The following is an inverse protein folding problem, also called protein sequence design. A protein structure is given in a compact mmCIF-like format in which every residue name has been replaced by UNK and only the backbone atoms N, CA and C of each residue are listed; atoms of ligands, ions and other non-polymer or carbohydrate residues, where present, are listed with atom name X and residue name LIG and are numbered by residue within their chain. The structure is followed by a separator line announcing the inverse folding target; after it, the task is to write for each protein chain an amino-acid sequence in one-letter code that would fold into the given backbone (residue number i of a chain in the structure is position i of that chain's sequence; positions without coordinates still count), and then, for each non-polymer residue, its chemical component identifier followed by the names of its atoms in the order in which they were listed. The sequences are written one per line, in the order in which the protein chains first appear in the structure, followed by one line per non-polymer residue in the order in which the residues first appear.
data_IF_553338484660
#
_entry.id   IF_553338484660
#
_cell.length_a   1.000
_cell.length_b   1.000
_cell.length_c   1.000
_cell.angle_alpha   90.00
_cell.angle_beta   90.00
_cell.angle_gamma   90.00
#
_symmetry.space_group_name_H-M   'P 1'
#
loop_
_entity.id
_entity.type
_entity.pdbx_description
1 polymer ?
#
# COMPACT_ATOMS: atom_id res chain seq x y z
N UNK A 1 -2.08 1.36 -7.08
CA UNK A 1 -1.27 -0.06 -7.98
C UNK A 1 -0.72 -0.97 -7.01
N UNK A 2 -0.99 -1.65 -6.67
CA UNK A 2 -0.20 -2.90 -5.76
C UNK A 2 0.75 -3.41 -5.96
N UNK A 3 1.86 -3.33 -4.96
CA UNK A 3 3.31 -4.35 -5.23
C UNK A 3 2.76 -5.74 -5.58
N UNK A 4 3.68 -6.97 -5.63
CA UNK A 4 3.66 -8.18 -5.63
C UNK A 4 3.68 -8.91 -4.50
N UNK A 5 4.25 -8.32 -3.78
CA UNK A 5 4.26 -8.35 -1.88
C UNK A 5 3.11 -8.52 -1.33
N UNK A 6 2.15 -7.15 -1.63
CA UNK A 6 0.92 -7.20 -1.31
C UNK A 6 -0.64 -8.22 -2.28
N UNK A 7 0.32 -8.31 -3.40
CA UNK A 7 -0.82 -9.27 -4.04
C UNK A 7 -0.52 -10.79 -3.66
N UNK A 8 0.61 -10.94 -3.22
CA UNK A 8 1.27 -12.13 -2.19
C UNK A 8 0.04 -12.57 -0.92
N UNK A 9 0.44 -11.21 -0.48
CA UNK A 9 -0.69 -11.52 0.87
C UNK A 9 -2.59 -11.86 0.97
N UNK A 10 -2.44 -11.09 -0.71
CA UNK A 10 -3.95 -10.90 -0.61
C UNK A 10 -3.69 -12.61 -1.42
N UNK A 11 -3.01 -12.82 -2.24
CA UNK A 11 -3.57 -14.80 -2.45
C UNK A 11 -3.57 -15.75 -1.39
N UNK A 12 -2.87 -15.38 -0.33
CA UNK A 12 -2.81 -16.61 0.73
C UNK A 12 -3.68 -16.47 1.78
N UNK A 13 -4.76 -14.88 1.50
CA UNK A 13 -5.63 -14.73 2.68
C UNK A 13 -6.81 -15.67 2.05
N UNK A 14 -7.13 -17.13 2.27
CA UNK A 14 -8.33 -18.03 2.11
C UNK A 14 -8.23 -19.14 3.23
N UNK A 15 -9.59 -19.76 3.56
CA UNK A 15 -9.92 -20.28 4.77
C UNK A 15 -9.42 -22.17 3.90
N UNK A 16 -8.75 -23.12 5.15
CA UNK A 16 -8.52 -24.42 4.70
C UNK A 16 -9.63 -25.36 5.57
N UNK A 17 -10.05 -26.38 5.17
CA UNK A 17 -10.96 -26.65 5.70
C UNK A 17 -10.32 -28.08 5.96
N UNK A 18 -10.07 -29.10 7.16
CA UNK A 18 -9.63 -30.40 6.67
C UNK A 18 -10.60 -31.31 6.88
N UNK A 19 -12.23 -31.24 7.34
CA UNK A 19 -12.67 -31.92 7.13
C UNK A 19 -13.68 -31.79 5.49
N UNK A 20 -13.54 -31.31 4.57
CA UNK A 20 -13.74 -31.52 3.18
C UNK A 20 -12.78 -32.68 2.19
N UNK A 21 -13.60 -33.36 1.39
CA UNK A 21 -12.94 -34.40 0.85
C UNK A 21 -11.88 -33.67 -0.23
N UNK A 22 -10.73 -34.48 0.05
CA UNK A 22 -9.74 -34.44 -1.37
C UNK A 22 -10.50 -33.64 -2.52
N UNK A 23 -11.09 -34.72 -2.90
CA UNK A 23 -11.71 -34.56 -4.33
C UNK A 23 -12.41 -33.08 -4.93
N UNK A 24 -13.08 -32.40 -3.59
CA UNK A 24 -13.54 -31.03 -3.77
C UNK A 24 -12.24 -29.51 -3.90
N UNK A 25 -11.13 -30.00 -2.72
CA UNK A 25 -10.40 -29.43 -3.11
C UNK A 25 -9.44 -29.51 -4.92
N UNK A 26 -9.43 -30.86 -5.37
CA UNK A 26 -9.15 -31.25 -6.52
C UNK A 26 -10.02 -30.28 -7.50
N UNK A 27 -11.12 -30.69 -7.79
CA UNK A 27 -12.08 -30.38 -8.50
C UNK A 27 -11.85 -28.21 -8.00
N UNK A 28 -11.56 -27.86 -7.41
CA UNK A 28 -11.18 -26.12 -6.65
C UNK A 28 -9.98 -25.91 -7.60
N UNK A 29 -9.05 -26.53 -7.18
CA UNK A 29 -7.51 -26.49 -8.31
C UNK A 29 -7.93 -25.90 -9.44
N UNK A 30 -8.80 -27.02 -10.43
CA UNK A 30 -9.28 -26.91 -11.48
C UNK A 30 -9.77 -24.98 -11.52
N UNK A 31 -10.95 -25.34 -11.08
CA UNK A 31 -11.22 -23.61 -11.21
C UNK A 31 -11.08 -22.75 -10.84
N UNK A 32 -10.18 -22.65 -9.69
CA UNK A 32 -8.70 -21.63 -9.22
C UNK A 32 -7.96 -21.19 -11.18
N UNK A 33 -7.44 -22.45 -11.25
CA UNK A 33 -6.59 -21.90 -13.02
C UNK A 33 -7.78 -21.46 -14.18
N UNK A 34 -8.70 -22.08 -14.17
CA UNK A 34 -9.86 -21.92 -14.90
C UNK A 34 -9.70 -20.13 -15.11
N UNK A 35 -10.38 -19.43 -13.58
CA UNK A 35 -10.60 -18.18 -13.23
C UNK A 35 -8.89 -18.02 -13.74
N UNK A 36 -7.95 -17.95 -13.45
CA UNK A 36 -6.25 -17.42 -13.41
C UNK A 36 -6.18 -17.21 -14.68
N UNK A 37 -6.93 -18.46 -15.90
CA UNK A 37 -6.48 -18.06 -17.41
C UNK A 37 -7.43 -17.03 -17.82
N UNK A 38 -8.91 -16.71 -17.62
CA UNK A 38 -9.77 -16.04 -17.75
C UNK A 38 -9.34 -14.66 -17.55
N UNK A 39 -8.83 -14.34 -16.21
CA UNK A 39 -8.17 -12.86 -16.17
C UNK A 39 -7.16 -12.74 -16.48
N UNK A 40 -6.39 -13.15 -16.84
CA UNK A 40 -4.85 -13.36 -17.42
C UNK A 40 -5.40 -13.08 -19.43
N UNK A 41 -6.62 -13.74 -19.75
CA UNK A 41 -7.45 -13.25 -21.37
C UNK A 41 -7.91 -12.04 -21.20
N UNK A 42 -8.38 -11.60 -20.11
CA UNK A 42 -8.53 -10.04 -19.90
C UNK A 42 -8.04 -8.85 -19.76
N UNK A 43 -6.61 -9.58 -19.70
CA UNK A 43 -5.76 -8.53 -19.57
C UNK A 43 -5.13 -8.08 -17.96
N UNK A 44 -6.05 -8.73 -16.61
CA UNK A 44 -5.84 -8.22 -15.40
C UNK A 44 -5.03 -9.55 -15.20
N UNK A 45 -3.31 -9.17 -15.51
CA UNK A 45 -2.41 -9.46 -14.87
C UNK A 45 -2.33 -9.64 -13.22
N UNK A 46 -2.82 -8.87 -12.51
CA UNK A 46 -2.57 -8.77 -10.95
C UNK A 46 -3.71 -10.14 -10.48
N UNK A 47 -4.84 -9.57 -10.83
CA UNK A 47 -5.86 -10.61 -10.58
C UNK A 47 -5.09 -12.17 -11.03
N UNK A 48 -4.89 -12.62 -12.23
CA UNK A 48 -4.27 -13.61 -12.71
C UNK A 48 -3.20 -14.57 -11.53
N UNK A 49 -2.19 -13.42 -11.34
CA UNK A 49 -1.05 -13.89 -10.54
C UNK A 49 -1.51 -14.30 -9.33
N UNK A 50 -2.77 -13.75 -8.38
CA UNK A 50 -3.33 -14.03 -7.41
C UNK A 50 -3.60 -15.01 -7.41
N UNK A 51 -4.38 -15.61 -8.49
CA UNK A 51 -4.61 -17.04 -8.52
C UNK A 51 -3.68 -17.66 -8.51
N UNK A 52 -3.11 -18.03 -9.65
CA UNK A 52 -2.13 -18.59 -9.75
C UNK A 52 -1.16 -18.96 -8.43
N UNK A 53 -0.74 -18.42 -7.66
CA UNK A 53 0.10 -18.44 -6.00
C UNK A 53 -1.16 -18.94 -5.46
N UNK A 54 -2.67 -18.67 -5.22
CA UNK A 54 -3.12 -19.23 -4.01
C UNK A 54 -3.18 -20.88 -5.04
N UNK A 55 -3.44 -20.95 -6.24
CA UNK A 55 -2.93 -22.50 -6.11
C UNK A 55 -1.86 -23.50 -6.39
N UNK A 56 -0.93 -22.86 -6.47
CA UNK A 56 0.27 -23.51 -6.33
C UNK A 56 0.21 -23.14 -4.69
N UNK A 57 0.22 -22.68 -3.67
CA UNK A 57 -0.04 -22.54 -2.23
C UNK A 57 -1.20 -23.68 -1.41
N UNK A 58 -2.14 -23.76 -2.01
CA UNK A 58 -3.17 -24.40 -1.96
C UNK A 58 -2.67 -25.85 -2.41
N UNK A 59 -2.36 -26.34 -3.17
CA UNK A 59 -1.27 -27.63 -3.59
C UNK A 59 -0.54 -28.26 -2.68
N UNK A 60 0.65 -27.25 -2.89
CA UNK A 60 1.90 -27.47 -1.97
C UNK A 60 2.07 -27.45 -0.36
N UNK A 61 0.99 -26.59 0.41
CA UNK A 61 1.75 -26.04 1.67
C UNK A 61 -0.09 -26.82 2.45
N UNK A 62 -1.11 -26.67 1.65
CA UNK A 62 -2.55 -27.37 2.34
C UNK A 62 -2.62 -28.35 1.77
N UNK A 63 -2.81 -28.81 1.22
CA UNK A 63 -2.92 -30.19 0.44
C UNK A 63 -2.25 -31.44 0.74
N UNK A 64 -1.00 -31.05 0.87
CA UNK A 64 0.12 -31.93 1.58
C UNK A 64 -0.11 -32.70 2.80
N UNK A 65 -0.98 -31.60 3.65
CA UNK A 65 -1.23 -32.29 5.23
C UNK A 65 -2.75 -32.61 5.26
N UNK A 66 -3.70 -33.21 4.22
CA UNK A 66 -4.53 -33.64 4.08
C UNK A 66 -5.07 -34.53 4.74
N UNK A 67 -5.92 -35.20 5.47
CA UNK A 67 -5.86 -36.77 6.33
C UNK A 67 -6.37 -37.62 5.31
N UNK A 68 -6.79 -37.34 4.19
CA UNK A 68 -7.25 -38.49 3.11
C UNK A 68 -5.71 -38.78 2.42
N UNK A 69 -5.01 -37.86 2.39
CA UNK A 69 -3.63 -38.01 1.87
C UNK A 69 -2.68 -38.53 2.57
N UNK A 70 -2.38 -38.41 3.64
CA UNK A 70 -1.77 -38.71 4.90
C UNK A 70 -2.51 -40.09 5.76
N UNK A 71 -3.60 -40.69 4.75
CA UNK A 71 -3.53 -42.32 4.92
C UNK A 71 -4.20 -42.92 6.45
N UNK A 72 -5.34 -41.61 6.80
CA UNK A 72 -6.29 -42.18 8.11
C UNK A 72 -7.34 -42.78 8.06
N UNK A 73 -7.43 -42.44 6.99
CA UNK A 73 -9.02 -43.09 6.82
C UNK A 73 -8.72 -44.79 5.84
N UNK A 74 -9.30 -45.87 6.97
CA UNK A 74 -8.91 -47.22 6.29
C UNK A 74 -10.05 -47.81 5.49
N UNK A 75 -11.50 -46.94 5.47
CA UNK A 75 -12.44 -47.69 4.72
C UNK A 75 -12.51 -47.58 3.08
N UNK A 76 -12.15 -47.06 2.88
CA UNK A 76 -12.80 -45.96 1.31
C UNK A 76 -11.67 -46.19 0.31
N UNK A 77 -10.61 -47.55 0.39
CA UNK A 77 -9.10 -47.89 -0.25
C UNK A 77 -9.20 -47.22 -1.57
N UNK A 78 -10.38 -47.72 -2.41
CA UNK A 78 -9.88 -47.50 -3.97
C UNK A 78 -10.00 -46.14 -4.58
N UNK A 79 -11.25 -45.50 -4.00
CA UNK A 79 -11.36 -44.01 -4.37
C UNK A 79 -10.64 -42.51 -3.58
N UNK A 80 -9.86 -43.03 -2.65
CA UNK A 80 -8.93 -42.13 -2.23
C UNK A 80 -7.32 -42.68 -2.61
N UNK A 81 -7.37 -43.70 -3.24
CA UNK A 81 -6.23 -44.04 -3.91
C UNK A 81 -6.02 -43.39 -5.47
N UNK A 82 -6.94 -43.21 -6.12
CA UNK A 82 -7.60 -42.78 -7.34
C UNK A 82 -6.99 -41.02 -6.80
N UNK A 83 -7.39 -40.41 -5.93
CA UNK A 83 -7.57 -39.14 -5.44
C UNK A 83 -6.05 -38.54 -5.37
N UNK A 84 -5.28 -39.65 -4.66
CA UNK A 84 -4.42 -38.99 -3.79
C UNK A 84 -3.03 -39.24 -5.18
N UNK A 85 -3.32 -40.31 -6.04
CA UNK A 85 -2.72 -40.50 -7.43
C UNK A 85 -2.90 -38.97 -8.45
N UNK A 86 -4.04 -38.81 -8.52
CA UNK A 86 -4.47 -37.40 -9.19
C UNK A 86 -3.40 -36.52 -8.67
N UNK A 87 -3.71 -36.04 -7.44
CA UNK A 87 -3.27 -35.18 -6.42
C UNK A 87 -1.56 -35.08 -6.91
N UNK A 88 -0.94 -36.36 -7.00
CA UNK A 88 0.68 -36.87 -7.49
C UNK A 88 1.01 -36.09 -8.69
N UNK A 89 0.15 -36.39 -9.31
CA UNK A 89 0.41 -35.93 -11.17
C UNK A 89 0.52 -34.51 -11.19
N UNK A 90 -0.97 -33.58 -10.55
CA UNK A 90 -1.19 -32.71 -10.57
C UNK A 90 0.35 -31.63 -9.98
N UNK A 91 1.08 -32.83 -8.92
CA UNK A 91 2.13 -31.78 -7.97
C UNK A 91 3.35 -31.70 -8.89
N UNK A 92 3.35 -32.91 -9.58
CA UNK A 92 4.72 -33.19 -11.02
C UNK A 92 4.38 -32.45 -11.92
N UNK A 93 3.48 -32.44 -12.79
CA UNK A 93 3.17 -31.83 -13.77
C UNK A 93 2.55 -30.24 -13.79
N UNK A 94 1.66 -29.97 -13.01
CA UNK A 94 1.05 -28.79 -13.61
C UNK A 94 1.70 -27.30 -12.73
N UNK A 95 1.63 -27.90 -11.38
CA UNK A 95 2.81 -27.10 -10.31
C UNK A 95 4.00 -26.62 -10.47
N UNK A 96 5.05 -27.36 -11.34
CA UNK A 96 6.17 -26.75 -12.03
C UNK A 96 5.89 -26.10 -12.96
N UNK A 97 4.36 -26.20 -13.92
CA UNK A 97 4.28 -25.45 -15.15
C UNK A 97 3.47 -23.51 -14.98
N UNK A 98 3.22 -23.82 -13.58
CA UNK A 98 2.24 -22.69 -13.13
C UNK A 98 3.20 -22.04 -12.24
N UNK A 99 4.07 -22.42 -11.70
CA UNK A 99 5.66 -21.84 -10.88
C UNK A 99 6.34 -20.67 -11.86
N UNK A 100 6.33 -21.03 -13.28
CA UNK A 100 7.28 -20.47 -14.43
C UNK A 100 6.29 -19.51 -14.48
N UNK A 101 5.06 -19.63 -14.79
CA UNK A 101 4.22 -18.69 -15.64
C UNK A 101 4.03 -17.41 -14.41
N UNK A 102 3.75 -17.83 -13.33
CA UNK A 102 3.72 -16.96 -11.25
C UNK A 102 4.99 -16.32 -11.54
N UNK A 103 6.33 -16.48 -11.98
CA UNK A 103 7.69 -16.58 -11.62
C UNK A 103 7.58 -15.03 -13.11
N UNK A 104 7.42 -15.69 -13.97
CA UNK A 104 7.16 -14.51 -15.43
C UNK A 104 6.20 -13.24 -15.35
N UNK A 105 5.10 -13.31 -14.70
CA UNK A 105 4.23 -12.40 -14.27
C UNK A 105 4.62 -11.76 -13.30
N UNK A 106 5.11 -12.28 -12.00
CA UNK A 106 5.91 -11.22 -10.69
C UNK A 106 7.03 -10.67 -11.67
N UNK A 107 7.57 -11.23 -12.84
CA UNK A 107 8.55 -9.87 -13.06
C UNK A 107 8.41 -8.80 -13.65
N UNK A 108 6.97 -9.01 -14.75
CA UNK A 108 6.06 -8.33 -15.34
C UNK A 108 5.66 -7.28 -14.47
N UNK A 109 4.88 -7.72 -13.68
CA UNK A 109 4.28 -6.93 -12.41
C UNK A 109 5.16 -5.79 -11.54
N UNK A 110 6.31 -6.27 -11.20
CA UNK A 110 7.48 -5.37 -10.31
C UNK A 110 7.89 -4.32 -11.24
N UNK A 111 7.86 -4.71 -12.78
CA UNK A 111 8.59 -3.88 -13.76
C UNK A 111 7.70 -2.90 -13.68
N UNK A 112 6.23 -3.18 -13.82
CA UNK A 112 5.47 -2.06 -14.02
C UNK A 112 5.33 -1.36 -13.03
N UNK A 113 5.53 -1.61 -11.68
CA UNK A 113 5.17 -1.25 -10.50
C UNK A 113 6.40 -0.13 -10.05
N UNK A 114 7.82 -0.50 -10.67
CA UNK A 114 9.06 0.08 -10.58
C UNK A 114 8.70 1.38 -11.44
N UNK A 115 7.95 1.51 -12.94
CA UNK A 115 7.92 2.32 -13.96
C UNK A 115 6.70 3.29 -13.07
N UNK A 116 5.59 2.58 -12.91
CA UNK A 116 4.79 3.60 -11.96
C UNK A 116 5.21 4.53 -10.85
N UNK A 117 5.83 3.63 -9.46
CA UNK A 117 6.95 4.46 -8.53
C UNK A 117 7.72 5.68 -9.11
N UNK A 118 8.05 5.41 -10.76
CA UNK A 118 9.28 6.18 -11.02
C UNK A 118 8.30 7.65 -11.54
N UNK A 119 7.41 7.19 -12.34
CA UNK A 119 6.44 8.12 -13.24
C UNK A 119 5.70 8.90 -11.66
N UNK A 120 5.24 8.72 -11.19
CA UNK A 120 4.79 9.10 -9.77
C UNK A 120 5.71 10.40 -8.75
N UNK A 121 7.17 9.61 -8.88
CA UNK A 121 8.31 10.48 -8.45
C UNK A 121 8.87 11.96 -9.50
N UNK A 122 8.90 11.55 -10.77
CA UNK A 122 9.05 12.79 -11.66
C UNK A 122 8.02 13.17 -11.90
N UNK A 123 6.79 13.28 -11.24
CA UNK A 123 5.52 14.09 -11.69
C UNK A 123 5.50 15.06 -10.28
N UNK A 124 6.20 15.07 -9.25
CA UNK A 124 6.23 15.07 -7.91
C UNK A 124 6.98 16.47 -8.01
N UNK A 125 8.42 16.25 -8.12
CA UNK A 125 8.96 17.49 -8.16
C UNK A 125 10.07 18.12 -9.64
N UNK A 126 9.45 18.47 -10.45
CA UNK A 126 10.43 19.75 -11.25
C UNK A 126 10.08 21.07 -10.23
N UNK A 127 11.50 21.47 -9.08
CA UNK A 127 11.10 22.86 -9.15
C UNK A 127 11.54 23.38 -9.87
N UNK A 128 10.81 24.58 -10.76
CA UNK A 128 11.09 24.87 -11.61
C UNK A 128 12.43 25.67 -11.91
N UNK A 129 13.83 24.85 -12.48
CA UNK A 129 14.78 25.73 -13.16
C UNK A 129 14.59 26.46 -13.82
N UNK A 130 14.18 27.49 -14.04
CA UNK A 130 14.40 28.74 -14.75
C UNK A 130 15.72 28.85 -14.99
N UNK A 131 16.14 28.35 -16.55
CA UNK A 131 17.37 28.00 -17.38
C UNK A 131 17.09 29.36 -18.20
N UNK A 132 17.66 30.60 -18.10
CA UNK A 132 17.70 32.10 -19.31
C UNK A 132 17.44 31.52 -20.87
N UNK A 133 17.12 32.16 -21.32
CA UNK A 133 17.30 33.34 -22.70
C UNK A 133 16.68 34.18 -22.87
N UNK A 134 17.66 35.46 -22.80
CA UNK A 134 17.18 36.49 -23.08
C UNK A 134 16.36 37.43 -23.90
N UNK A 135 14.86 37.51 -23.71
CA UNK A 135 14.62 39.23 -24.69
C UNK A 135 13.92 39.45 -23.50
N UNK A 136 13.80 41.08 -23.72
CA UNK A 136 13.23 41.96 -22.77
C UNK A 136 11.35 42.18 -23.07
N UNK A 137 11.05 42.13 -21.34
CA UNK A 137 9.76 42.74 -21.45
C UNK A 137 8.82 41.60 -20.62
N UNK A 138 8.49 42.60 -19.09
CA UNK A 138 7.56 42.17 -18.38
C UNK A 138 7.29 41.33 -17.59
N UNK A 139 8.01 41.80 -15.98
CA UNK A 139 7.99 41.05 -14.81
C UNK A 139 6.94 40.76 -14.62
N UNK A 140 6.59 38.45 -14.40
CA UNK A 140 5.60 38.17 -14.23
C UNK A 140 5.83 38.30 -12.26
N UNK A 141 4.57 39.11 -12.19
CA UNK A 141 4.37 39.08 -10.74
C UNK A 141 4.72 37.97 -9.47
N UNK A 142 5.70 38.09 -9.29
CA UNK A 142 6.47 36.89 -8.15
C UNK A 142 5.15 36.74 -7.37
N UNK A 143 4.42 36.26 -7.46
CA UNK A 143 3.13 35.96 -5.99
C UNK A 143 3.41 36.32 -4.51
N UNK A 144 3.66 37.42 -3.99
CA UNK A 144 4.03 37.54 -2.88
C UNK A 144 2.71 37.22 -2.08
N UNK A 145 3.33 36.95 -0.85
CA UNK A 145 2.33 35.85 -0.39
C UNK A 145 0.90 38.19 0.61
N UNK A 146 -0.37 37.21 0.51
CA UNK A 146 -1.04 38.60 0.40
C UNK A 146 -0.24 38.92 1.86
N UNK A 147 -0.44 40.80 2.02
CA UNK A 147 0.22 41.28 3.08
C UNK A 147 -0.60 41.30 4.48
N UNK A 148 -1.75 40.31 4.68
CA UNK A 148 -2.73 40.13 5.95
C UNK A 148 -1.89 38.05 6.12
N UNK A 149 -1.11 37.70 5.09
CA UNK A 149 -0.68 36.53 5.62
C UNK A 149 0.08 36.29 6.96
N UNK A 150 -0.59 35.99 7.99
CA UNK A 150 0.39 35.89 9.00
C UNK A 150 0.80 34.52 9.04
N UNK A 151 2.29 34.70 8.88
CA UNK A 151 3.16 33.23 8.96
C UNK A 151 3.15 32.80 10.15
N UNK A 152 3.00 33.18 11.30
CA UNK A 152 2.69 32.58 12.96
C UNK A 152 2.04 32.08 12.96
N UNK A 153 0.17 32.07 12.61
CA UNK A 153 -0.77 31.73 12.59
C UNK A 153 -0.86 30.32 11.38
N UNK A 154 -0.08 30.17 10.58
CA UNK A 154 -0.04 29.15 9.38
C UNK A 154 0.80 28.61 10.34
N UNK A 155 1.99 28.28 10.83
CA UNK A 155 3.13 27.63 11.10
C UNK A 155 2.48 27.07 12.87
N UNK A 156 1.53 27.62 13.07
CA UNK A 156 0.91 26.88 14.24
C UNK A 156 -0.25 26.09 14.31
N UNK A 157 -1.27 26.59 13.13
CA UNK A 157 -1.78 25.86 12.35
C UNK A 157 -1.49 24.47 11.75
N UNK A 158 -0.21 24.21 10.87
CA UNK A 158 0.71 23.25 10.33
C UNK A 158 1.12 22.36 12.42
N UNK A 159 1.67 23.12 13.14
CA UNK A 159 1.74 22.42 14.21
C UNK A 159 0.61 21.75 14.91
N UNK A 160 -0.71 22.13 14.92
CA UNK A 160 -1.31 21.47 15.53
C UNK A 160 -1.90 20.20 14.90
N UNK A 161 -1.92 20.22 13.59
CA UNK A 161 -2.59 19.04 12.33
C UNK A 161 -1.58 17.97 12.97
N UNK A 162 -0.36 18.73 12.87
CA UNK A 162 0.62 17.17 13.29
C UNK A 162 0.74 16.91 14.37
N UNK A 163 0.21 17.59 15.38
CA UNK A 163 -0.02 17.27 17.22
C UNK A 163 -1.13 16.47 16.93
N UNK A 164 -2.16 17.06 16.11
CA UNK A 164 -3.93 16.02 16.14
C UNK A 164 -3.59 14.69 15.63
N UNK A 165 -2.61 15.00 14.16
CA UNK A 165 -2.80 13.38 13.47
C UNK A 165 -1.97 12.39 14.45
N UNK A 166 -1.34 12.54 15.61
CA UNK A 166 -0.10 11.83 16.59
C UNK A 166 -1.11 11.38 17.49
N UNK A 167 -2.04 11.55 17.70
CA UNK A 167 -3.18 11.16 18.34
C UNK A 167 -3.54 9.63 18.28
N UNK A 168 -2.66 9.00 17.27
CA UNK A 168 -3.14 7.68 16.71
C UNK A 168 -1.98 6.58 18.02
N UNK A 169 -1.03 7.37 17.82
CA UNK A 169 0.14 6.30 18.36
C UNK A 169 1.02 6.70 19.30
N UNK A 170 1.06 6.89 20.39
CA UNK A 170 2.08 6.95 21.19
C UNK A 170 3.63 5.91 21.34
N UNK A 171 4.89 6.51 20.92
CA UNK A 171 5.59 6.22 21.83
C UNK A 171 7.05 6.60 21.32
N UNK A 172 7.60 7.65 22.40
CA UNK A 172 8.93 8.34 22.06
C UNK A 172 9.29 8.99 21.67
N UNK A 173 10.21 9.90 22.37
CA UNK A 173 10.92 10.92 22.67
C UNK A 173 12.41 11.64 21.78
N UNK A 174 12.20 13.10 21.51
CA UNK A 174 13.36 13.61 20.97
C UNK A 174 14.75 13.92 21.56
N UNK A 175 15.46 13.10 21.35
CA UNK A 175 17.17 13.15 21.85
C UNK A 175 17.38 14.61 21.29
N UNK A 176 17.67 15.63 22.48
CA UNK A 176 18.81 16.44 22.19
C UNK A 176 19.76 16.21 21.27
N UNK A 177 20.23 17.51 20.14
CA UNK A 177 21.31 17.70 19.84
C UNK A 177 21.60 19.33 19.64
N UNK A 178 22.54 19.15 20.80
CA UNK A 178 23.48 20.48 21.35
C UNK A 178 24.54 21.35 20.03
N UNK A 179 24.16 22.23 19.27
CA UNK A 179 25.42 23.00 19.15
C UNK A 179 26.57 23.07 18.29
N UNK A 180 26.61 23.96 16.76
CA UNK A 180 27.38 24.43 17.07
C UNK A 180 27.28 25.37 15.41
N UNK A 181 27.88 26.94 15.18
CA UNK A 181 28.29 27.80 16.41
C UNK A 181 27.85 28.84 15.86
N UNK A 182 27.78 30.51 15.85
CA UNK A 182 28.13 31.78 15.39
C UNK A 182 28.28 32.78 16.57
N UNK A 183 29.22 33.73 16.89
CA UNK A 183 29.82 34.52 17.50
C UNK A 183 28.85 35.67 17.99
N UNK A 184 28.69 35.94 19.12
CA UNK A 184 28.86 36.88 19.47
C UNK A 184 28.08 38.82 19.02
N UNK A 185 27.80 39.44 19.56
CA UNK A 185 26.71 39.97 20.11
C UNK A 185 25.58 41.69 19.68
N UNK A 186 24.38 41.79 20.10
CA UNK A 186 24.51 43.11 20.84
C UNK A 186 22.79 43.10 20.99
N UNK A 187 22.74 43.74 22.23
CA UNK A 187 21.84 44.22 23.43
C UNK A 187 20.70 45.10 22.36
N UNK A 188 19.52 44.22 23.30
CA UNK A 188 18.29 45.01 23.94
C UNK A 188 17.18 44.77 24.65
N UNK A 189 16.98 44.77 25.83
CA UNK A 189 15.56 44.72 26.58
C UNK A 189 14.77 44.71 26.08
N UNK A 190 13.72 44.29 25.79
CA UNK A 190 12.05 44.23 26.54
C UNK A 190 11.34 43.48 26.92
N UNK A 191 10.74 42.34 28.20
CA UNK A 191 10.26 42.80 29.10
C UNK A 191 8.64 42.21 28.32
N UNK A 192 8.37 40.98 29.34
CA UNK A 192 7.51 40.47 29.38
C UNK A 192 5.90 40.78 30.30
N UNK A 193 5.44 41.19 29.56
CA UNK A 193 3.81 41.24 30.16
C UNK A 193 2.60 39.86 29.60
N UNK A 194 3.17 39.23 30.47
CA UNK A 194 2.18 37.91 30.72
C UNK A 194 0.97 38.85 30.97
N UNK A 195 0.12 38.53 30.37
CA UNK A 195 -1.84 38.90 30.83
C UNK A 195 -2.09 37.31 30.51
N UNK A 196 -3.13 36.98 31.41
CA UNK A 196 -3.88 35.89 31.29
C UNK A 196 -5.25 36.19 31.21
N UNK A 197 -5.60 35.72 30.24
CA UNK A 197 -7.10 35.47 29.61
C UNK A 197 -7.78 35.86 28.95
N UNK A 198 -6.82 36.43 27.73
CA UNK A 198 -6.96 36.71 26.12
C UNK A 198 -7.85 35.15 25.47
N UNK A 199 -9.14 34.91 25.79
CA UNK A 199 -10.12 33.99 25.34
C UNK A 199 -9.66 34.21 23.74
N UNK A 200 -9.89 33.68 23.11
CA UNK A 200 -9.22 33.74 21.26
C UNK A 200 -10.92 33.29 20.76
N UNK A 201 -11.42 34.78 20.23
CA UNK A 201 -12.56 34.78 19.71
C UNK A 201 -11.64 33.86 18.00
N UNK A 202 -12.48 32.60 17.87
CA UNK A 202 -12.41 32.24 16.35
C UNK A 202 -13.65 33.42 15.69
N UNK A 203 -13.09 33.08 14.60
CA UNK A 203 -14.44 33.90 13.56
C UNK A 203 -15.16 32.45 13.40
N UNK A 204 -16.53 32.97 13.16
CA UNK A 204 -17.89 32.21 13.13
C UNK A 204 -17.23 31.63 11.64
N UNK A 205 -17.48 30.50 11.45
CA UNK A 205 -17.88 29.56 10.36
C UNK A 205 -18.88 30.10 9.89
N UNK A 206 -18.65 30.65 8.15
CA UNK A 206 -19.61 30.81 6.99
C UNK A 206 -20.85 30.10 7.52
N UNK A 207 -21.85 30.48 7.99
CA UNK A 207 -23.50 28.88 8.15
C UNK A 207 -24.28 29.19 6.62
N UNK A 208 -23.79 28.17 6.27
CA UNK A 208 -24.57 28.20 4.97
C UNK A 208 -26.24 27.65 5.43
N UNK A 209 -26.97 28.80 4.78
CA UNK A 209 -28.57 29.00 4.69
C UNK A 209 -28.59 28.40 3.19
N UNK A 210 -29.46 26.71 3.43
CA UNK A 210 -29.69 26.54 2.73
C UNK A 210 -31.30 26.95 2.44
N UNK A 211 -31.27 26.97 1.13
CA UNK A 211 -33.44 27.82 0.65
C UNK A 211 -33.88 26.24 0.94
N UNK A 212 -34.85 26.25 1.70
CA UNK A 212 -35.76 25.04 1.90
C UNK A 212 -36.67 25.81 0.81
N UNK A 213 -36.76 24.26 -0.44
CA UNK A 213 -38.13 24.60 -1.15
C UNK A 213 -38.94 23.55 -0.79
#
# INVERSE_FOLDING_TARGET
MQSTAQLNIEALDYKFFPSTSLKVYLKACVGILDKAQLAFQEGNLKRAYVFYVRYVDLCTNKLSHHPQYLGKDSDQVSEIALHRQEYLQLIRLEVPAVLKITEDLRKQLDLDYAKHKLSLAKNIARPKQQHHNSIESEVPALAKLPPSFDNGIFNHSLRYYHETTSFGNHSQTPVKKSQNSQAEPTNDAKESKNKPGQFRYYPELPQLSFPTF
#
